data_IF_320852877326
#
_entry.id   IF_320852877326
#
_cell.length_a   1.000
_cell.length_b   1.000
_cell.length_c   1.000
_cell.angle_alpha   90.00
_cell.angle_beta   90.00
_cell.angle_gamma   90.00
#
_symmetry.space_group_name_H-M   'P 1'
#
loop_
_entity.id
_entity.type
_entity.pdbx_description
1 polymer ?
#
# COMPACT_ATOMS: atom_id res chain seq x y z
N UNK A 1 0.33 -5.84 -20.92
CA UNK A 1 0.69 -5.22 -19.64
C UNK A 1 0.38 -3.54 -19.72
N UNK A 2 1.35 -2.91 -20.81
CA UNK A 2 1.56 -1.82 -20.90
C UNK A 2 0.45 -0.67 -21.10
N UNK A 3 -0.87 -1.35 -22.03
CA UNK A 3 -1.74 -0.82 -22.45
C UNK A 3 -2.41 -0.49 -21.31
N UNK A 4 -2.92 -1.86 -20.24
CA UNK A 4 -3.47 -1.43 -19.11
C UNK A 4 -3.11 -0.64 -17.94
N UNK A 5 -1.83 -0.74 -17.61
CA UNK A 5 -0.69 0.36 -16.88
C UNK A 5 -1.31 1.94 -17.33
N UNK A 6 -0.90 2.21 -18.41
CA UNK A 6 -1.63 3.44 -19.52
C UNK A 6 -2.26 3.92 -19.09
N UNK A 7 -3.83 3.04 -19.72
CA UNK A 7 -4.94 3.09 -19.47
C UNK A 7 -5.28 3.67 -17.83
N UNK A 8 -4.98 3.15 -17.36
CA UNK A 8 -5.43 2.86 -15.55
C UNK A 8 -4.95 4.26 -14.83
N UNK A 9 -3.47 4.06 -15.40
CA UNK A 9 -2.90 5.82 -15.29
C UNK A 9 -4.11 7.11 -15.12
N UNK A 10 -4.53 6.60 -16.71
CA UNK A 10 -5.02 8.12 -17.65
C UNK A 10 -6.70 8.01 -17.03
N UNK A 11 -7.19 7.12 -16.77
CA UNK A 11 -8.84 7.12 -16.30
C UNK A 11 -9.32 7.66 -15.06
N UNK A 12 -10.09 8.62 -15.19
CA UNK A 12 -11.02 8.96 -13.86
C UNK A 12 -11.67 8.12 -12.83
N UNK A 13 -11.90 7.15 -13.75
CA UNK A 13 -13.36 5.82 -12.95
C UNK A 13 -12.43 5.02 -12.00
N UNK A 14 -12.69 4.67 -10.69
CA UNK A 14 -11.88 3.88 -9.53
C UNK A 14 -12.23 3.03 -9.87
N UNK A 15 -13.30 2.00 -10.35
CA UNK A 15 -14.07 0.96 -10.43
C UNK A 15 -12.89 0.36 -11.64
N UNK A 16 -13.02 1.21 -13.35
CA UNK A 16 -12.20 1.02 -14.21
C UNK A 16 -10.58 0.76 -13.60
N UNK A 17 -10.09 1.72 -13.28
CA UNK A 17 -8.64 1.52 -12.44
C UNK A 17 -7.98 0.75 -11.97
N UNK A 18 -9.23 0.06 -11.14
CA UNK A 18 -8.51 -1.42 -10.52
C UNK A 18 -8.90 -2.55 -10.97
N UNK A 19 -9.91 -2.32 -11.80
CA UNK A 19 -10.38 -3.74 -12.81
C UNK A 19 -8.21 -3.51 -13.97
N UNK A 20 -8.65 -2.95 -14.38
CA UNK A 20 -7.27 -2.76 -15.18
C UNK A 20 -6.10 -3.14 -14.37
N UNK A 21 -5.40 -2.77 -13.10
CA UNK A 21 -4.74 -2.59 -12.16
C UNK A 21 -4.59 -4.65 -12.01
N UNK A 22 -5.91 -5.02 -11.70
CA UNK A 22 -5.95 -6.06 -11.44
C UNK A 22 -5.53 -7.32 -12.39
N UNK A 23 -5.74 -6.94 -13.60
CA UNK A 23 -5.28 -7.76 -14.80
C UNK A 23 -3.88 -7.93 -15.11
N UNK A 24 -3.53 -6.26 -14.92
CA UNK A 24 -1.70 -6.39 -14.74
C UNK A 24 -1.52 -7.35 -14.21
N UNK A 25 -2.05 -7.26 -12.53
CA UNK A 25 -1.47 -8.12 -11.47
C UNK A 25 -1.26 -9.17 -11.69
N UNK A 26 -2.25 -9.52 -12.37
CA UNK A 26 -2.59 -11.35 -12.56
C UNK A 26 -1.85 -11.30 -13.78
N UNK A 27 -1.98 -11.06 -14.49
CA UNK A 27 -0.81 -11.63 -15.78
C UNK A 27 0.78 -11.96 -15.20
N UNK A 28 1.18 -10.50 -14.62
CA UNK A 28 2.46 -10.71 -14.04
C UNK A 28 2.88 -11.88 -13.46
N UNK A 29 1.92 -11.91 -11.94
CA UNK A 29 1.66 -13.64 -10.96
C UNK A 29 1.82 -14.62 -11.31
N UNK A 30 0.20 -14.79 -11.49
CA UNK A 30 -0.33 -16.13 -12.28
C UNK A 30 0.28 -16.64 -13.37
N UNK A 31 0.12 -15.37 -14.78
CA UNK A 31 0.20 -16.14 -15.69
C UNK A 31 1.73 -15.94 -16.47
N UNK A 32 2.46 -15.54 -15.94
CA UNK A 32 3.69 -15.07 -16.53
C UNK A 32 4.61 -15.68 -15.79
N UNK A 33 4.28 -15.54 -14.29
CA UNK A 33 5.74 -15.95 -13.31
C UNK A 33 6.74 -15.12 -12.95
N UNK A 34 6.35 -13.37 -13.54
CA UNK A 34 7.04 -12.90 -13.60
C UNK A 34 7.83 -12.06 -12.11
N UNK A 35 6.88 -12.18 -11.26
CA UNK A 35 7.29 -11.87 -9.83
C UNK A 35 6.29 -13.54 -8.76
N UNK A 36 6.92 -13.62 -7.81
CA UNK A 36 6.77 -14.88 -6.84
C UNK A 36 6.55 -14.06 -5.65
N UNK A 37 5.19 -13.31 -4.75
CA UNK A 37 4.92 -12.54 -4.10
C UNK A 37 5.16 -13.66 -2.82
N UNK A 38 6.31 -13.65 -1.80
CA UNK A 38 6.31 -14.32 -0.26
C UNK A 38 5.24 -13.72 0.33
N UNK A 39 5.31 -12.56 0.69
CA UNK A 39 4.78 -11.71 1.88
C UNK A 39 3.96 -10.69 1.79
N UNK A 40 3.45 -10.14 2.78
CA UNK A 40 3.17 -8.45 2.93
C UNK A 40 3.56 -8.03 3.98
N UNK A 41 4.81 -7.28 4.02
CA UNK A 41 5.53 -6.93 5.32
C UNK A 41 4.50 -6.16 5.81
N UNK A 42 4.51 -6.28 7.56
CA UNK A 42 3.82 -5.56 8.59
C UNK A 42 4.23 -5.03 9.61
N UNK A 43 4.23 -4.07 9.32
CA UNK A 43 4.55 -2.65 10.17
C UNK A 43 4.24 -2.97 11.78
N UNK A 44 5.12 -2.60 12.59
CA UNK A 44 5.13 -3.17 14.33
C UNK A 44 6.02 -1.52 14.84
N UNK A 45 4.94 -1.56 16.13
CA UNK A 45 5.70 -0.20 17.21
C UNK A 45 5.52 -1.05 18.31
N UNK A 46 7.03 -0.88 18.57
CA UNK A 46 6.95 -1.02 20.13
C UNK A 46 7.21 0.63 21.04
N UNK A 47 6.47 0.47 21.56
CA UNK A 47 6.87 1.61 22.47
C UNK A 47 6.07 1.69 24.02
N UNK A 48 6.40 2.53 24.98
CA UNK A 48 5.72 2.50 26.54
C UNK A 48 4.58 2.57 26.03
N UNK A 49 3.50 2.41 27.10
CA UNK A 49 2.12 2.63 27.14
C UNK A 49 1.86 4.27 27.33
N UNK A 50 2.85 4.92 27.68
CA UNK A 50 2.41 6.45 27.98
C UNK A 50 2.65 7.49 26.50
N UNK A 51 3.31 6.73 25.64
CA UNK A 51 3.50 7.43 24.43
C UNK A 51 2.04 6.82 23.82
N UNK A 52 1.35 8.23 23.37
CA UNK A 52 0.56 8.28 21.95
C UNK A 52 0.86 8.63 20.90
N UNK A 53 -0.21 8.62 19.69
CA UNK A 53 -0.37 9.36 18.93
C UNK A 53 0.53 8.54 17.54
N UNK A 54 1.27 7.25 18.19
CA UNK A 54 1.79 6.57 16.66
C UNK A 54 1.09 6.07 15.90
N UNK A 55 1.70 5.55 15.01
CA UNK A 55 1.16 4.77 13.73
C UNK A 55 1.74 4.53 12.63
N UNK A 56 1.35 4.30 11.74
CA UNK A 56 2.07 3.97 9.85
C UNK A 56 0.95 4.90 9.39
N UNK A 57 1.21 5.31 7.98
CA UNK A 57 0.24 5.88 7.08
C UNK A 57 0.16 4.74 6.90
N UNK A 58 -0.76 4.22 5.69
CA UNK A 58 -1.39 2.98 5.16
C UNK A 58 -0.78 2.84 3.74
N UNK A 59 -0.65 4.13 2.56
CA UNK A 59 -0.13 4.15 1.68
C UNK A 59 1.26 3.90 1.35
N UNK A 60 2.19 4.62 1.64
CA UNK A 60 3.77 5.19 2.35
C UNK A 60 4.67 4.31 3.64
N UNK A 61 3.75 3.58 4.62
CA UNK A 61 4.71 3.26 5.62
C UNK A 61 5.52 3.85 6.57
N UNK A 62 5.33 4.97 6.18
CA UNK A 62 5.74 6.48 6.99
C UNK A 62 4.98 6.80 8.47
N UNK A 63 5.81 7.29 9.75
CA UNK A 63 5.37 7.44 10.76
C UNK A 63 3.58 8.06 10.63
N UNK A 64 2.63 7.58 11.00
CA UNK A 64 1.58 8.81 10.82
C UNK A 64 1.20 10.01 10.83
N UNK A 65 2.11 10.69 12.19
CA UNK A 65 1.92 11.44 11.89
C UNK A 65 3.34 11.97 12.58
N UNK A 66 4.22 13.44 12.17
CA UNK A 66 5.38 13.39 13.23
C UNK A 66 5.01 14.45 14.19
N UNK A 67 3.77 14.85 14.15
CA UNK A 67 2.98 16.21 15.79
C UNK A 67 2.05 15.22 16.28
N UNK A 68 1.61 14.21 16.11
CA UNK A 68 0.68 13.57 16.74
C UNK A 68 1.34 12.75 18.09
N UNK A 69 2.55 12.75 18.44
CA UNK A 69 3.31 11.49 19.32
C UNK A 69 4.21 12.58 20.17
N UNK A 70 3.37 12.24 21.58
CA UNK A 70 3.06 12.38 22.77
C UNK A 70 3.54 12.03 23.77
N UNK A 71 3.51 12.22 24.94
CA UNK A 71 3.34 11.28 26.50
C UNK A 71 2.35 11.41 26.99
N UNK A 72 1.62 10.43 27.03
CA UNK A 72 0.49 10.88 27.86
C UNK A 72 0.67 11.28 29.52
N UNK A 73 -0.38 11.67 29.67
CA UNK A 73 -0.12 12.63 31.00
C UNK A 73 -0.92 10.98 32.11
#
# INVERSE_FOLDING_TARGET
MDKWLATASATSDQAERKELYAKAQKAAVVENAIAFPLYVPADQIAAQKTVQGLGFDPASGTPASAYDVRIGT
#
